data_IF_532860813062
#
_entry.id   IF_532860813062
#
_cell.length_a   1.000
_cell.length_b   1.000
_cell.length_c   1.000
_cell.angle_alpha   90.00
_cell.angle_beta   90.00
_cell.angle_gamma   90.00
#
_symmetry.space_group_name_H-M   'P 1'
#
loop_
_entity.id
_entity.type
_entity.pdbx_description
1 polymer ?
#
# COMPACT_ATOMS: atom_id res chain seq x y z
N UNK A 1 -24.12 -26.70 12.56
CA UNK A 1 -23.79 -25.63 12.90
C UNK A 1 -22.67 -25.35 11.48
N UNK A 2 -22.02 -24.98 10.80
CA UNK A 2 -21.08 -25.13 10.19
C UNK A 2 -20.04 -24.23 11.01
N UNK A 3 -19.05 -24.84 11.02
CA UNK A 3 -17.75 -24.36 11.77
C UNK A 3 -17.13 -23.36 11.44
N UNK A 4 -16.05 -22.72 11.88
CA UNK A 4 -14.92 -21.73 11.83
C UNK A 4 -14.19 -23.17 11.15
N UNK A 5 -13.60 -22.46 9.94
CA UNK A 5 -12.61 -23.23 9.47
C UNK A 5 -11.22 -22.31 9.15
N UNK A 6 -9.80 -22.67 10.20
CA UNK A 6 -9.15 -21.74 10.18
C UNK A 6 -7.97 -21.97 8.26
N UNK A 7 -7.78 -20.52 7.94
CA UNK A 7 -7.64 -20.25 6.86
C UNK A 7 -6.02 -19.74 6.70
N UNK A 8 -5.52 -20.35 5.92
CA UNK A 8 -3.86 -19.84 5.97
C UNK A 8 -3.74 -19.02 5.27
N UNK A 9 -3.35 -17.72 5.57
CA UNK A 9 -2.74 -16.27 4.46
C UNK A 9 -1.83 -16.62 3.58
N UNK A 10 -2.04 -16.12 2.20
CA UNK A 10 -1.48 -16.47 1.34
C UNK A 10 0.08 -15.66 1.32
N UNK A 11 1.65 -16.40 0.29
CA UNK A 11 2.66 -16.24 0.85
C UNK A 11 2.68 -14.21 0.71
N UNK A 12 1.51 -13.84 -0.26
CA UNK A 12 1.97 -12.24 -0.51
C UNK A 12 1.28 -12.14 0.19
N UNK A 13 -0.01 -11.72 1.42
CA UNK A 13 -0.29 -11.50 2.03
C UNK A 13 0.44 -11.60 3.03
N UNK A 14 1.21 -12.70 3.96
CA UNK A 14 2.32 -12.56 4.93
C UNK A 14 3.48 -11.52 4.51
N UNK A 15 3.87 -11.28 3.19
CA UNK A 15 4.94 -10.03 2.79
C UNK A 15 4.09 -8.63 2.81
N UNK A 16 2.30 -8.42 2.42
CA UNK A 16 1.90 -7.50 2.43
C UNK A 16 1.90 -6.96 3.97
N UNK A 17 1.72 -8.19 5.11
CA UNK A 17 1.44 -7.85 6.22
C UNK A 17 3.01 -7.26 7.14
N UNK A 18 3.95 -7.90 6.26
CA UNK A 18 5.37 -6.97 7.08
C UNK A 18 5.45 -5.81 6.22
N UNK A 19 5.18 -5.54 5.14
CA UNK A 19 5.62 -4.02 4.61
C UNK A 19 4.42 -2.85 5.44
N UNK A 20 3.26 -3.41 5.79
CA UNK A 20 2.22 -2.86 6.00
C UNK A 20 2.26 -2.16 7.29
N UNK A 21 1.67 -3.45 7.95
CA UNK A 21 1.83 -3.63 9.66
C UNK A 21 2.69 -3.50 10.42
N UNK A 22 4.33 -4.36 9.92
CA UNK A 22 5.26 -3.86 10.71
C UNK A 22 5.79 -2.82 10.90
N UNK A 23 6.77 -2.34 12.37
CA UNK A 23 6.67 -1.60 13.24
C UNK A 23 7.80 -0.22 12.20
N UNK A 24 7.77 0.72 12.01
CA UNK A 24 8.82 1.65 10.45
C UNK A 24 9.30 2.16 11.89
N UNK A 25 10.50 2.03 12.74
CA UNK A 25 11.19 3.41 13.26
C UNK A 25 12.50 3.85 12.24
N UNK A 26 12.63 3.35 11.23
CA UNK A 26 13.12 4.22 9.51
C UNK A 26 12.84 2.96 8.23
N UNK A 27 13.43 3.74 7.31
CA UNK A 27 12.71 3.38 6.33
C UNK A 27 13.37 2.03 6.18
N UNK A 28 14.53 1.53 6.20
CA UNK A 28 14.93 -0.01 6.40
C UNK A 28 14.83 -1.09 6.00
N UNK A 29 13.39 -1.11 6.94
CA UNK A 29 12.52 -2.06 6.38
C UNK A 29 11.91 -2.40 4.53
N UNK A 30 11.85 -0.74 4.38
CA UNK A 30 11.40 -0.88 2.80
C UNK A 30 12.72 -1.02 2.03
N UNK A 31 13.66 -0.91 2.20
CA UNK A 31 14.81 -0.51 1.54
C UNK A 31 15.29 -2.12 1.38
N UNK A 32 15.34 -3.10 2.68
CA UNK A 32 15.13 -4.61 2.87
C UNK A 32 14.20 -5.11 1.83
N UNK A 33 12.98 -4.75 1.99
CA UNK A 33 11.93 -5.07 1.02
C UNK A 33 12.17 -5.16 -0.20
N UNK A 34 12.56 -3.93 -1.30
CA UNK A 34 12.73 -3.63 -2.34
C UNK A 34 14.07 -4.79 -2.53
N UNK A 35 15.13 -4.68 -1.55
CA UNK A 35 16.43 -5.55 -1.95
C UNK A 35 16.27 -7.00 -2.42
N UNK A 36 15.12 -7.43 -1.31
CA UNK A 36 14.85 -8.74 -1.26
C UNK A 36 14.26 -9.06 -2.68
N UNK A 37 13.25 -8.38 -3.06
CA UNK A 37 12.47 -8.85 -4.20
C UNK A 37 13.52 -8.60 -5.47
N UNK A 38 14.09 -7.92 -5.70
CA UNK A 38 15.18 -7.68 -6.09
C UNK A 38 16.04 -9.23 -6.20
N UNK A 39 16.88 -9.43 -5.32
CA UNK A 39 17.21 -10.89 -5.07
C UNK A 39 16.62 -11.69 -5.60
N UNK A 40 15.18 -12.12 -5.04
CA UNK A 40 14.15 -13.14 -5.64
C UNK A 40 14.24 -12.92 -7.63
N UNK A 41 14.45 -12.02 -7.80
CA UNK A 41 14.06 -11.50 -9.52
C UNK A 41 15.72 -12.75 -9.69
N UNK A 42 16.32 -12.59 -9.30
CA UNK A 42 18.28 -13.15 -10.20
C UNK A 42 18.07 -14.54 -9.47
N UNK A 43 16.87 -15.33 -8.73
CA UNK A 43 17.27 -16.62 -8.77
C UNK A 43 17.93 -16.61 -7.55
N UNK A 44 18.46 -16.23 -6.38
CA UNK A 44 19.93 -15.99 -5.49
C UNK A 44 19.24 -16.71 -4.22
N UNK A 45 19.42 -18.09 -4.53
CA UNK A 45 19.34 -19.11 -2.87
C UNK A 45 20.19 -18.33 -1.43
N UNK A 46 21.42 -17.86 -1.65
CA UNK A 46 22.06 -16.90 -0.54
C UNK A 46 22.44 -15.75 -1.28
N UNK A 47 22.60 -14.93 -0.62
CA UNK A 47 22.75 -13.48 -0.62
C UNK A 47 23.78 -12.79 0.55
N UNK A 48 25.16 -12.51 -0.05
CA UNK A 48 26.16 -11.73 1.12
C UNK A 48 25.88 -10.39 1.82
N UNK A 49 25.61 -10.12 2.70
CA UNK A 49 26.42 -9.14 3.59
C UNK A 49 26.39 -7.42 2.00
N UNK A 50 27.27 -7.51 1.82
CA UNK A 50 28.23 -6.72 0.55
C UNK A 50 27.32 -6.81 -0.55
N UNK A 51 26.64 -8.09 -1.40
CA UNK A 51 26.03 -8.46 -2.24
C UNK A 51 24.63 -7.47 -2.32
N UNK A 52 23.70 -7.38 -0.87
CA UNK A 52 22.89 -7.27 -0.28
C UNK A 52 22.65 -5.05 -0.39
N UNK A 53 24.07 -5.03 0.21
CA UNK A 53 24.56 -3.49 0.43
C UNK A 53 24.08 -2.65 -0.93
N UNK A 54 24.28 -2.96 -2.07
CA UNK A 54 24.14 -2.18 -3.48
C UNK A 54 22.56 -2.01 -3.43
N UNK A 55 21.56 -2.33 -3.49
CA UNK A 55 20.34 -2.30 -4.05
C UNK A 55 19.60 -1.33 -2.56
N UNK A 56 20.09 -1.92 -1.69
CA UNK A 56 19.68 -1.49 -0.17
C UNK A 56 20.14 0.20 -0.44
N UNK A 57 21.24 -0.01 -0.15
CA UNK A 57 22.12 1.38 -0.05
C UNK A 57 21.46 2.32 -1.61
N UNK A 58 21.29 2.07 -2.53
CA UNK A 58 20.74 3.14 -3.71
C UNK A 58 18.88 3.41 -3.09
N UNK A 59 18.59 2.25 -2.60
CA UNK A 59 17.20 2.90 -2.77
C UNK A 59 16.70 4.05 -1.69
N UNK A 60 17.72 3.96 -0.26
CA UNK A 60 17.93 5.01 0.79
C UNK A 60 18.26 6.30 0.49
N UNK A 61 19.63 6.25 -0.40
CA UNK A 61 20.19 7.16 -0.97
C UNK A 61 18.84 7.75 -2.00
N UNK A 62 18.13 7.65 -2.60
CA UNK A 62 17.47 7.96 -3.35
C UNK A 62 16.19 8.80 -2.86
N UNK A 63 15.78 8.05 -1.99
CA UNK A 63 14.75 8.49 -1.08
C UNK A 63 15.35 9.97 -0.07
N UNK A 64 16.61 9.35 0.74
CA UNK A 64 16.73 10.87 0.96
C UNK A 64 17.34 12.07 -0.26
N UNK A 65 17.39 11.89 -1.06
CA UNK A 65 17.82 12.73 -1.73
C UNK A 65 16.16 13.47 -2.10
N UNK A 66 15.15 13.22 -1.61
CA UNK A 66 13.44 13.43 -1.96
C UNK A 66 13.22 14.27 -0.16
N UNK A 67 13.47 13.42 0.92
CA UNK A 67 13.22 13.71 2.08
C UNK A 67 14.06 13.31 3.01
N UNK A 68 14.51 14.27 4.04
CA UNK A 68 15.75 14.15 4.46
C UNK A 68 16.00 13.18 5.90
N UNK A 69 14.53 13.09 6.57
CA UNK A 69 14.25 12.48 7.56
C UNK A 69 13.44 11.05 7.22
N UNK A 70 14.32 10.10 7.86
CA UNK A 70 14.05 8.50 7.25
C UNK A 70 13.89 7.86 7.78
N UNK A 71 13.70 8.69 9.44
CA UNK A 71 12.96 7.57 10.55
C UNK A 71 12.98 8.56 11.66
N UNK A 72 12.34 7.86 13.16
CA UNK A 72 11.86 8.79 14.09
C UNK A 72 13.04 8.87 15.44
N UNK A 73 14.47 8.21 14.54
CA UNK A 73 15.61 8.88 15.89
C UNK A 73 16.34 9.84 14.88
N UNK A 74 16.82 10.92 15.96
CA UNK A 74 17.16 12.62 15.76
C UNK A 74 18.55 12.17 15.13
N UNK A 75 18.91 10.97 15.08
CA UNK A 75 20.18 10.45 14.57
C UNK A 75 20.34 9.49 13.81
N UNK A 76 21.32 8.89 12.72
CA UNK A 76 21.62 7.08 12.41
C UNK A 76 23.01 7.69 11.96
N UNK A 77 23.88 6.46 12.36
CA UNK A 77 25.11 6.67 11.60
C UNK A 77 25.16 6.03 10.58
N UNK A 78 24.10 5.12 10.06
CA UNK A 78 24.37 4.56 8.66
C UNK A 78 23.28 5.54 7.59
N UNK A 79 22.51 6.41 7.94
CA UNK A 79 21.70 7.33 7.32
C UNK A 79 22.91 8.76 7.20
N UNK A 80 23.73 8.88 8.02
CA UNK A 80 24.76 9.92 8.06
C UNK A 80 25.86 9.56 6.75
N UNK A 81 26.01 7.55 6.38
CA UNK A 81 26.77 7.48 5.17
C UNK A 81 26.36 7.70 3.92
N UNK A 82 25.03 7.61 3.95
CA UNK A 82 24.13 7.65 2.84
C UNK A 82 24.17 8.95 2.42
N UNK A 83 23.93 9.91 3.60
CA UNK A 83 24.25 11.65 3.08
C UNK A 83 25.31 11.69 2.90
N UNK A 84 26.59 11.81 3.16
CA UNK A 84 28.13 12.28 2.70
C UNK A 84 27.84 11.55 1.23
N UNK A 85 27.47 10.37 0.92
CA UNK A 85 27.29 9.91 -0.55
C UNK A 85 26.67 10.31 -1.47
N UNK A 86 25.64 11.07 -0.84
CA UNK A 86 24.29 12.24 -1.71
C UNK A 86 25.01 13.49 -2.05
N UNK A 87 26.31 13.75 -0.68
CA UNK A 87 26.82 15.11 -0.92
C UNK A 87 28.23 15.25 -1.77
N UNK A 88 28.75 14.04 -2.28
CA UNK A 88 29.72 13.62 -3.02
C UNK A 88 30.94 13.12 -1.76
N UNK A 89 31.03 13.29 -0.34
CA UNK A 89 31.89 13.21 0.51
C UNK A 89 32.69 11.68 0.67
N UNK A 90 31.91 11.05 0.03
CA UNK A 90 32.71 9.65 0.20
C UNK A 90 32.09 8.48 -1.41
N UNK A 91 32.60 8.07 -1.95
CA UNK A 91 32.26 7.19 -3.18
C UNK A 91 31.47 5.93 -2.72
N UNK A 92 31.13 5.24 -4.15
CA UNK A 92 30.25 4.43 -4.15
C UNK A 92 31.20 2.60 -3.28
N UNK A 93 32.34 2.84 -3.20
CA UNK A 93 32.96 1.72 -2.77
C UNK A 93 33.06 1.40 -0.86
N UNK A 94 33.24 2.83 -0.83
CA UNK A 94 32.65 3.46 0.75
C UNK A 94 31.43 2.93 1.18
N UNK A 95 30.69 4.11 0.57
CA UNK A 95 28.90 3.55 0.50
C UNK A 95 29.10 2.49 1.16
N UNK A 96 28.98 1.13 -0.11
CA UNK A 96 28.62 -0.33 0.40
C UNK A 96 29.45 -0.97 1.30
N UNK A 97 30.41 -0.94 1.51
CA UNK A 97 31.50 -0.91 2.73
C UNK A 97 30.96 -0.79 3.95
N UNK A 98 30.51 0.77 4.02
CA UNK A 98 29.92 1.09 5.12
C UNK A 98 28.64 0.31 5.46
N UNK A 99 27.77 0.38 4.26
CA UNK A 99 26.36 -0.26 4.44
C UNK A 99 26.54 -1.97 5.02
N UNK A 100 27.27 -2.10 4.78
CA UNK A 100 27.50 -3.91 4.84
C UNK A 100 27.47 -3.86 6.19
N UNK A 101 28.36 -3.51 6.65
CA UNK A 101 29.00 -3.41 8.37
C UNK A 101 27.55 -2.56 9.26
N UNK A 102 26.70 -1.64 9.03
CA UNK A 102 25.91 -0.81 9.80
C UNK A 102 24.57 -0.99 9.43
N UNK A 103 23.88 -1.17 7.94
CA UNK A 103 22.43 -0.79 7.33
C UNK A 103 22.23 -2.25 7.94
N UNK A 104 22.47 -3.54 7.92
CA UNK A 104 21.61 -4.81 8.55
C UNK A 104 21.62 -5.15 9.69
N UNK A 105 22.43 -4.20 10.52
CA UNK A 105 22.54 -4.36 12.04
C UNK A 105 21.24 -4.64 13.09
N UNK A 106 19.78 -4.14 12.66
CA UNK A 106 18.66 -4.22 13.43
C UNK A 106 17.75 -4.75 12.55
N UNK A 107 17.82 -4.35 11.16
CA UNK A 107 16.78 -4.60 10.13
C UNK A 107 16.32 -5.94 9.52
N UNK A 108 17.53 -6.99 9.61
CA UNK A 108 17.44 -8.68 9.71
C UNK A 108 16.59 -9.19 10.89
N UNK A 109 16.89 -8.30 11.93
CA UNK A 109 16.40 -9.20 12.98
C UNK A 109 14.77 -8.95 13.44
N UNK A 110 14.47 -7.63 12.96
CA UNK A 110 12.96 -7.13 12.67
C UNK A 110 11.77 -7.45 12.14
N UNK A 111 13.08 -7.52 11.02
CA UNK A 111 11.88 -7.99 9.41
C UNK A 111 10.47 -8.96 9.70
N UNK A 112 10.79 -10.13 9.60
CA UNK A 112 9.59 -10.43 10.17
C UNK A 112 8.60 -10.33 11.13
N UNK A 113 8.84 -9.42 12.46
CA UNK A 113 8.22 -9.07 13.66
C UNK A 113 7.00 -7.78 12.90
N UNK A 114 6.00 -8.59 13.39
CA UNK A 114 4.28 -7.85 13.10
C UNK A 114 3.74 -7.93 14.20
N UNK A 115 2.75 -6.66 14.62
CA UNK A 115 2.33 -6.73 16.10
C UNK A 115 2.81 -7.70 17.24
N UNK A 116 3.80 -7.36 17.49
CA UNK A 116 4.94 -8.02 18.77
C UNK A 116 4.98 -9.65 18.26
N UNK A 117 4.87 -10.01 17.64
CA UNK A 117 5.05 -11.72 17.03
C UNK A 117 6.12 -11.63 15.98
N UNK A 118 7.06 -12.53 15.76
CA UNK A 118 7.24 -13.52 14.48
C UNK A 118 6.04 -13.77 13.73
N UNK A 119 6.27 -13.67 12.31
CA UNK A 119 5.61 -14.46 11.05
C UNK A 119 5.84 -15.52 11.06
N UNK A 120 4.80 -16.68 11.14
CA UNK A 120 5.65 -18.10 10.36
C UNK A 120 6.12 -18.60 9.41
N UNK A 121 5.75 -17.57 8.64
CA UNK A 121 6.71 -17.44 7.29
C UNK A 121 7.45 -16.68 7.13
N UNK A 122 8.87 -17.12 6.98
CA UNK A 122 10.15 -16.64 6.77
C UNK A 122 10.27 -16.32 5.37
N UNK A 123 10.41 -14.71 5.26
CA UNK A 123 11.38 -14.64 3.55
C UNK A 123 12.96 -14.98 3.22
N UNK A 124 13.44 -14.97 4.14
CA UNK A 124 14.95 -15.44 4.35
C UNK A 124 15.37 -15.67 5.85
N UNK A 125 16.46 -16.44 6.06
CA UNK A 125 17.10 -17.00 7.30
C UNK A 125 18.21 -16.19 7.55
N UNK A 126 18.72 -16.13 8.41
CA UNK A 126 19.38 -15.07 9.03
C UNK A 126 20.87 -16.05 9.13
N UNK A 127 21.83 -16.05 8.15
CA UNK A 127 23.17 -16.56 8.30
C UNK A 127 24.63 -15.76 8.59
N UNK A 128 24.15 -14.59 8.83
CA UNK A 128 25.64 -13.33 9.40
C UNK A 128 26.07 -13.84 10.09
N UNK A 129 26.07 -14.46 11.06
CA UNK A 129 27.19 -15.12 12.35
C UNK A 129 28.00 -16.06 11.51
N UNK A 130 27.27 -17.68 10.35
CA UNK A 130 27.99 -18.10 9.62
C UNK A 130 28.46 -18.24 8.36
N UNK A 131 27.86 -17.67 7.69
CA UNK A 131 28.32 -17.38 6.23
C UNK A 131 28.34 -15.54 5.64
N UNK A 132 28.24 -14.90 7.19
CA UNK A 132 28.00 -13.41 6.65
C UNK A 132 27.34 -12.79 5.54
N UNK A 133 25.89 -13.48 5.67
CA UNK A 133 24.90 -13.09 5.13
C UNK A 133 23.04 -13.67 4.91
N UNK A 134 22.79 -13.95 4.15
CA UNK A 134 21.20 -14.27 4.38
C UNK A 134 20.89 -15.49 3.47
N UNK A 135 20.50 -16.88 3.86
CA UNK A 135 19.81 -17.54 2.89
C UNK A 135 18.35 -17.19 2.09
N UNK A 136 18.08 -17.01 0.85
CA UNK A 136 16.63 -16.94 0.55
C UNK A 136 15.36 -18.15 0.66
N UNK A 137 14.49 -18.08 1.17
CA UNK A 137 13.91 -18.95 1.77
C UNK A 137 12.76 -19.09 -0.07
N UNK A 138 12.28 -20.54 -0.23
CA UNK A 138 11.42 -20.96 -1.18
C UNK A 138 9.89 -19.96 -1.30
N UNK A 139 9.53 -19.90 0.51
CA UNK A 139 8.58 -18.62 0.19
C UNK A 139 8.39 -17.43 -0.25
N UNK A 140 10.39 -16.77 -0.14
CA UNK A 140 10.46 -15.89 -1.07
C UNK A 140 10.87 -15.84 -2.75
N UNK A 141 11.02 -16.74 -2.99
CA UNK A 141 11.84 -17.46 -4.41
C UNK A 141 10.53 -17.93 -5.53
N UNK A 142 9.60 -18.24 -4.57
CA UNK A 142 8.05 -18.32 -5.27
C UNK A 142 7.49 -17.30 -5.33
N UNK A 143 7.44 -16.39 -5.13
CA UNK A 143 6.80 -14.79 -5.11
C UNK A 143 6.82 -14.57 -6.36
N UNK A 144 7.76 -14.52 -7.14
CA UNK A 144 8.25 -14.20 -8.67
C UNK A 144 7.31 -15.17 -9.40
N UNK A 145 6.60 -15.85 -9.07
CA UNK A 145 5.40 -16.84 -9.77
C UNK A 145 3.79 -16.88 -9.44
N UNK A 146 3.92 -15.67 -8.57
CA UNK A 146 2.34 -15.32 -8.19
C UNK A 146 2.46 -13.77 -9.44
N UNK A 147 1.21 -14.22 -9.62
CA UNK A 147 0.48 -12.66 -10.81
C UNK A 147 0.84 -11.48 -10.01
N UNK A 148 1.05 -11.57 -8.33
CA UNK A 148 1.22 -10.32 -7.62
C UNK A 148 2.47 -9.19 -7.24
N UNK A 149 3.68 -10.72 -7.78
CA UNK A 149 5.00 -10.07 -7.78
C UNK A 149 4.83 -8.77 -7.69
N UNK A 150 4.76 -8.35 -8.95
CA UNK A 150 4.93 -6.81 -10.03
C UNK A 150 4.50 -5.86 -9.15
N UNK A 151 3.70 -6.15 -8.31
CA UNK A 151 2.61 -4.82 -7.48
C UNK A 151 3.52 -4.87 -6.22
N UNK A 152 4.53 -6.31 -5.68
CA UNK A 152 5.01 -6.17 -4.75
C UNK A 152 5.61 -4.51 -4.47
N UNK A 153 6.45 -4.10 -5.71
CA UNK A 153 7.73 -3.65 -5.49
C UNK A 153 6.76 -2.33 -5.53
N UNK A 154 5.81 -1.94 -5.97
CA UNK A 154 5.13 -0.57 -5.96
C UNK A 154 4.28 -0.43 -4.61
N UNK A 155 3.76 -1.46 -4.20
CA UNK A 155 3.31 -1.42 -3.10
C UNK A 155 4.04 -1.13 -1.79
N UNK A 156 5.33 -1.55 -1.82
CA UNK A 156 6.25 -1.37 -0.46
C UNK A 156 6.68 0.23 -0.97
N UNK A 157 6.89 0.64 -2.28
CA UNK A 157 7.04 2.39 -2.64
C UNK A 157 6.12 3.51 -2.46
N UNK A 158 4.84 2.94 -2.15
CA UNK A 158 4.09 3.94 -1.92
C UNK A 158 3.74 3.41 -0.55
N UNK A 159 3.75 2.49 0.38
CA UNK A 159 4.00 2.53 1.42
C UNK A 159 5.41 3.56 2.57
N UNK A 160 6.59 3.32 1.47
CA UNK A 160 7.60 4.33 2.32
C UNK A 160 7.54 5.76 2.05
N UNK A 161 7.00 6.01 1.14
CA UNK A 161 6.79 8.01 0.60
C UNK A 161 5.42 8.06 1.99
N UNK A 162 4.09 7.15 1.99
CA UNK A 162 3.29 7.29 3.36
C UNK A 162 4.14 8.09 4.28
N UNK A 163 4.94 6.85 4.72
CA UNK A 163 5.80 7.00 6.21
C UNK A 163 6.97 8.15 6.12
N UNK A 164 7.30 8.42 5.26
CA UNK A 164 8.39 9.31 4.88
C UNK A 164 7.27 11.14 5.04
N UNK A 165 6.47 11.00 4.30
CA UNK A 165 5.52 12.30 4.16
C UNK A 165 4.54 12.62 5.97
N UNK A 166 4.72 11.55 6.59
CA UNK A 166 3.99 11.51 7.65
C UNK A 166 5.37 12.10 8.81
N UNK A 167 6.18 11.83 8.24
CA UNK A 167 7.58 11.88 9.48
C UNK A 167 7.73 13.31 9.05
N UNK A 168 7.37 13.84 7.63
CA UNK A 168 8.36 15.55 7.79
C UNK A 168 7.11 16.30 7.96
N UNK A 169 5.84 15.89 7.85
CA UNK A 169 5.17 16.95 8.34
C UNK A 169 5.05 16.53 9.91
N UNK A 170 5.69 15.95 10.78
CA UNK A 170 5.29 15.49 12.29
C UNK A 170 4.14 15.17 13.06
N UNK A 171 3.41 14.25 11.81
CA UNK A 171 2.29 13.58 12.08
C UNK A 171 2.95 12.18 12.19
N UNK A 172 1.41 11.64 13.32
CA UNK A 172 1.41 10.09 12.90
C UNK A 172 1.06 9.34 11.39
N UNK A 173 1.78 8.71 10.86
CA UNK A 173 1.62 7.88 9.66
C UNK A 173 -0.31 7.72 9.36
N UNK A 174 -0.86 7.48 11.23
CA UNK A 174 -2.21 7.46 10.64
C UNK A 174 -2.58 8.71 10.53
N UNK A 175 -2.53 9.66 10.34
CA UNK A 175 -3.54 11.17 10.47
C UNK A 175 -2.98 11.53 9.09
N UNK A 176 -1.79 11.39 8.00
CA UNK A 176 -1.24 11.88 6.71
C UNK A 176 -2.15 11.97 5.91
N UNK A 177 -3.45 10.71 5.95
CA UNK A 177 -4.27 10.08 4.84
C UNK A 177 -5.21 11.28 4.04
N UNK A 178 -4.68 13.10 4.11
CA UNK A 178 -6.19 14.19 4.40
C UNK A 178 -6.20 14.91 3.46
N UNK A 179 -4.64 15.65 2.76
CA UNK A 179 -4.88 17.63 1.49
C UNK A 179 -4.32 17.16 0.50
N UNK A 180 -4.33 17.11 -0.92
CA UNK A 180 -4.02 16.44 -2.50
C UNK A 180 -2.31 17.49 -2.34
N UNK A 181 -1.47 16.17 -3.07
CA UNK A 181 -0.60 17.05 -3.75
C UNK A 181 -0.09 15.68 -4.67
N UNK A 182 -0.56 16.03 -6.13
CA UNK A 182 -0.67 15.62 -7.31
C UNK A 182 1.01 15.63 -7.74
N UNK A 183 1.98 16.37 -6.65
CA UNK A 183 3.52 15.69 -6.87
C UNK A 183 4.34 14.86 -6.53
N UNK A 184 3.81 14.15 -5.25
CA UNK A 184 4.38 13.14 -4.25
C UNK A 184 3.47 12.05 -4.81
N UNK A 185 2.40 11.84 -5.11
CA UNK A 185 2.03 10.38 -4.98
C UNK A 185 1.78 9.75 -4.19
N UNK A 186 1.79 10.74 -2.65
CA UNK A 186 0.72 10.74 -1.41
C UNK A 186 -0.52 10.47 -1.63
N UNK A 187 -1.27 10.25 -0.96
CA UNK A 187 -2.77 10.39 -1.10
C UNK A 187 -3.08 11.75 0.11
N UNK A 188 -3.99 12.36 -0.03
CA UNK A 188 -4.20 13.86 0.56
C UNK A 188 -4.66 14.37 -0.27
N UNK A 189 -6.11 14.95 0.15
CA UNK A 189 -6.90 15.67 -0.69
C UNK A 189 -7.89 17.31 0.09
N UNK A 190 -7.26 18.46 -0.73
CA UNK A 190 -7.89 19.59 -0.02
C UNK A 190 -8.94 19.65 -1.03
N UNK A 191 -9.84 20.48 -0.49
CA UNK A 191 -11.73 21.35 -0.84
C UNK A 191 -10.96 22.41 -2.02
N UNK A 192 -10.68 21.73 -3.49
CA UNK A 192 -10.91 22.67 -4.41
C UNK A 192 -11.98 22.27 -5.49
N UNK A 193 -12.80 23.24 -5.69
CA UNK A 193 -13.73 22.57 -6.21
C UNK A 193 -13.87 22.02 -7.84
N UNK A 194 -15.20 21.24 -7.94
CA UNK A 194 -15.47 21.15 -9.37
C UNK A 194 -14.37 20.39 -10.26
N UNK A 195 -13.30 20.65 -10.12
CA UNK A 195 -12.14 19.82 -11.14
C UNK A 195 -12.16 18.54 -10.50
N UNK A 196 -12.27 17.80 -11.72
CA UNK A 196 -11.91 16.22 -11.30
C UNK A 196 -10.40 16.46 -11.01
N UNK A 197 -9.91 15.59 -9.56
CA UNK A 197 -8.86 15.12 -9.38
C UNK A 197 -7.95 14.16 -10.07
N UNK A 198 -6.82 14.48 -10.46
CA UNK A 198 -6.42 13.08 -11.14
C UNK A 198 -5.89 11.90 -9.66
N UNK A 199 -7.03 10.66 -9.59
CA UNK A 199 -6.80 9.94 -7.85
C UNK A 199 -5.92 8.54 -8.84
N UNK A 200 -5.34 9.02 -10.26
CA UNK A 200 -5.02 7.55 -10.84
C UNK A 200 -3.29 7.29 -10.30
N UNK A 201 -2.47 8.22 -9.62
CA UNK A 201 -1.66 8.07 -8.39
C UNK A 201 -2.00 7.09 -6.83
N UNK A 202 -3.20 6.43 -6.96
CA UNK A 202 -3.13 6.43 -5.75
C UNK A 202 -3.37 4.83 -6.07
N UNK A 203 -3.15 4.37 -6.69
CA UNK A 203 -3.33 2.62 -7.25
C UNK A 203 -2.38 2.00 -6.29
N UNK A 204 -1.00 2.55 -6.07
CA UNK A 204 -0.17 1.25 -5.31
C UNK A 204 -0.23 1.62 -4.12
N UNK A 205 -1.10 2.62 -3.63
CA UNK A 205 -1.13 2.77 -2.22
C UNK A 205 -2.45 1.97 -1.50
N UNK A 206 -3.32 2.20 -2.52
CA UNK A 206 -4.76 1.25 -2.64
C UNK A 206 -4.66 -0.20 -2.73
N UNK A 207 -3.84 -0.67 -3.64
CA UNK A 207 -3.26 -2.07 -4.17
C UNK A 207 -3.31 -3.26 -2.81
N UNK A 208 -2.14 -2.59 -1.76
CA UNK A 208 -2.32 -3.62 -0.65
C UNK A 208 -2.89 -4.23 -0.11
N UNK A 209 -4.22 -3.30 0.07
CA UNK A 209 -5.42 -2.94 0.98
C UNK A 209 -6.28 -4.07 0.12
N UNK A 210 -6.50 -4.11 -1.50
CA UNK A 210 -7.17 -5.01 -1.81
C UNK A 210 -6.17 -6.27 -2.27
N UNK A 211 -5.11 -6.71 -1.54
CA UNK A 211 -4.65 -7.21 -2.32
C UNK A 211 -4.52 -7.84 -3.79
N UNK A 212 -4.13 -7.11 -4.64
CA UNK A 212 -4.40 -6.35 -6.18
C UNK A 212 -5.50 -7.24 -6.57
N UNK A 213 -6.96 -7.31 -5.95
CA UNK A 213 -8.11 -7.99 -6.71
C UNK A 213 -8.78 -6.69 -7.03
N UNK A 214 -9.65 -6.73 -8.20
CA UNK A 214 -10.70 -5.67 -8.28
C UNK A 214 -11.72 -6.29 -7.19
N UNK A 215 -12.24 -4.61 -7.12
CA UNK A 215 -12.84 -4.44 -5.58
C UNK A 215 -14.81 -5.19 -6.20
N UNK A 216 -14.30 -5.19 -7.51
CA UNK A 216 -16.04 -5.67 -8.17
C UNK A 216 -15.85 -7.28 -8.19
N UNK A 217 -15.38 -7.57 -9.70
CA UNK A 217 -15.22 -9.19 -9.56
C UNK A 217 -14.28 -9.62 -9.17
N UNK A 218 -13.60 -9.29 -8.39
CA UNK A 218 -12.44 -10.08 -7.80
C UNK A 218 -11.50 -10.84 -8.57
N UNK A 219 -11.18 -10.31 -9.74
CA UNK A 219 -10.10 -10.46 -10.97
C UNK A 219 -8.63 -10.24 -10.27
N UNK A 220 -7.81 -11.00 -10.55
CA UNK A 220 -6.64 -10.47 -10.04
C UNK A 220 -6.05 -8.95 -11.03
N UNK A 221 -5.32 -7.88 -10.54
CA UNK A 221 -5.23 -6.54 -11.50
C UNK A 221 -4.19 -5.87 -11.05
N UNK A 222 -3.48 -5.51 -11.73
CA UNK A 222 -1.96 -4.79 -12.21
C UNK A 222 -1.98 -3.41 -11.97
N UNK A 223 -0.97 -3.21 -11.05
CA UNK A 223 -0.24 -1.59 -10.60
C UNK A 223 0.48 -1.27 -11.50
N UNK A 224 1.64 -2.06 -12.82
CA UNK A 224 2.37 -1.81 -13.25
C UNK A 224 1.89 -0.81 -14.14
N UNK A 225 2.68 -0.26 -14.93
CA UNK A 225 2.52 0.51 -15.92
C UNK A 225 2.52 -0.02 -17.06
N UNK A 226 1.31 -0.22 -17.82
CA UNK A 226 1.55 -0.90 -19.25
C UNK A 226 1.01 -2.21 -19.40
N UNK A 227 0.76 -2.74 -18.40
CA UNK A 227 0.06 -4.36 -18.11
C UNK A 227 -1.33 -4.12 -18.72
N UNK A 228 -0.96 -5.45 -19.35
CA UNK A 228 -2.91 -5.94 -19.91
C UNK A 228 -3.87 -5.42 -19.11
N UNK A 229 -3.73 -6.03 -17.95
CA UNK A 229 -4.70 -6.09 -16.69
C UNK A 229 -3.87 -4.66 -15.43
N UNK A 230 -3.82 -3.72 -16.23
CA UNK A 230 -3.29 -2.47 -15.35
C UNK A 230 -4.70 -2.19 -15.41
N UNK A 231 -4.99 -1.75 -13.26
CA UNK A 231 -6.38 -1.35 -12.81
C UNK A 231 -6.65 -0.01 -13.74
N UNK A 232 -8.19 0.45 -13.06
CA UNK A 232 -8.32 1.75 -12.63
C UNK A 232 -8.50 2.05 -11.25
N UNK A 233 -8.67 2.88 -10.87
CA UNK A 233 -8.72 3.83 -9.99
C UNK A 233 -10.72 4.24 -9.87
N UNK A 234 -11.23 3.79 -9.26
CA UNK A 234 -12.85 4.10 -9.50
C UNK A 234 -13.80 4.74 -7.77
N UNK A 235 -14.34 5.55 -8.62
CA UNK A 235 -15.41 5.97 -7.32
C UNK A 235 -16.55 5.40 -7.29
N UNK A 236 -16.98 4.75 -6.07
CA UNK A 236 -17.90 3.48 -5.86
C UNK A 236 -19.17 4.27 -5.74
N UNK A 237 -19.33 5.50 -5.65
CA UNK A 237 -20.57 6.75 -5.86
C UNK A 237 -19.91 7.67 -6.69
N UNK A 238 -20.06 7.03 -7.84
CA UNK A 238 -19.60 8.20 -9.59
C UNK A 238 -19.36 9.47 -8.69
N UNK A 239 -17.96 10.20 -9.15
CA UNK A 239 -17.87 11.71 -9.42
C UNK A 239 -19.08 12.57 -9.97
N UNK A 240 -19.63 12.46 -10.83
CA UNK A 240 -20.76 12.73 -11.26
C UNK A 240 -21.75 13.44 -10.11
N UNK A 241 -22.20 12.71 -9.12
CA UNK A 241 -22.65 12.95 -8.26
C UNK A 241 -22.07 14.39 -7.35
N UNK A 242 -20.78 14.72 -7.76
CA UNK A 242 -19.93 16.21 -7.13
C UNK A 242 -20.28 17.67 -7.68
N UNK A 243 -21.93 17.68 -8.45
CA UNK A 243 -22.38 18.67 -8.82
C UNK A 243 -23.27 18.90 -7.71
N UNK A 244 -24.03 18.01 -7.13
CA UNK A 244 -25.36 17.48 -6.60
C UNK A 244 -25.28 17.72 -5.05
N UNK A 245 -23.63 17.55 -4.34
CA UNK A 245 -23.42 17.03 -3.37
C UNK A 245 -23.41 18.46 -2.67
N UNK A 246 -23.20 19.37 -1.11
CA UNK A 246 -22.53 20.32 -0.57
C UNK A 246 -21.11 19.47 -0.35
N UNK A 247 -20.25 20.39 -1.31
CA UNK A 247 -18.91 20.09 -1.83
C UNK A 247 -18.36 20.63 -0.16
N UNK A 248 -18.45 21.85 0.41
CA UNK A 248 -17.82 21.43 2.09
C UNK A 248 -18.15 20.34 3.18
N UNK A 249 -18.78 19.69 3.08
CA UNK A 249 -19.68 18.42 4.13
C UNK A 249 -19.11 17.40 2.95
N UNK A 250 -19.12 16.65 1.76
CA UNK A 250 -18.75 15.72 1.32
C UNK A 250 -17.63 15.51 0.41
N UNK A 251 -16.79 15.26 0.39
CA UNK A 251 -15.59 14.71 -0.41
C UNK A 251 -15.61 13.08 -0.97
N UNK A 252 -15.75 12.98 -2.69
CA UNK A 252 -15.92 12.10 -3.45
C UNK A 252 -14.50 11.59 -3.76
N UNK A 253 -13.62 12.43 -3.74
CA UNK A 253 -12.40 11.61 -3.20
C UNK A 253 -11.66 11.26 -2.21
N UNK A 254 -12.35 11.13 -1.70
CA UNK A 254 -12.19 10.17 -0.04
C UNK A 254 -11.77 8.96 -0.36
N UNK A 255 -10.70 8.36 0.71
CA UNK A 255 -10.47 6.95 0.37
C UNK A 255 -11.61 5.73 0.80
N UNK A 256 -12.52 6.56 1.20
CA UNK A 256 -13.89 5.61 1.85
C UNK A 256 -14.98 5.48 0.93
N UNK A 257 -14.36 5.96 -0.71
CA UNK A 257 -15.33 5.88 -2.21
C UNK A 257 -14.05 5.43 -2.76
N UNK A 258 -12.96 5.30 -2.69
CA UNK A 258 -12.10 5.28 -3.81
C UNK A 258 -11.92 3.50 -3.66
N UNK A 259 -11.85 2.97 -5.06
CA UNK A 259 -11.52 1.78 -5.26
C UNK A 259 -10.53 1.74 -6.43
N UNK A 260 -9.87 0.33 -6.30
CA UNK A 260 -8.94 -0.24 -7.69
C UNK A 260 -10.31 -1.31 -8.40
N UNK A 261 -10.10 -1.31 -9.80
CA UNK A 261 -11.30 -1.91 -10.63
C UNK A 261 -10.20 -2.59 -11.50
N UNK A 262 -10.67 -3.69 -12.38
CA UNK A 262 -10.39 -3.92 -13.46
C UNK A 262 -10.87 -3.47 -14.75
N UNK A 263 -10.37 -2.85 -15.77
CA UNK A 263 -11.23 -2.14 -16.84
C UNK A 263 -12.48 -2.78 -17.37
N UNK A 264 -12.62 -4.08 -17.38
CA UNK A 264 -13.93 -4.48 -17.61
C UNK A 264 -14.73 -4.06 -16.62
N UNK A 265 -14.34 -4.26 -15.62
CA UNK A 265 -15.83 -3.42 -14.15
C UNK A 265 -16.08 -2.35 -14.64
N UNK A 266 -14.61 -0.90 -14.95
CA UNK A 266 -15.34 -0.18 -14.79
C UNK A 266 -15.00 1.19 -16.50
N UNK A 267 -14.66 0.49 -17.45
CA UNK A 267 -14.75 1.01 -18.59
C UNK A 267 -15.54 0.43 -19.37
N UNK A 268 -15.77 1.50 -20.50
CA UNK A 268 -17.16 0.85 -21.89
C UNK A 268 -18.27 0.58 -21.43
N UNK A 269 -19.24 0.34 -22.35
CA UNK A 269 -20.61 0.09 -22.12
C UNK A 269 -21.33 -1.09 -21.03
N UNK A 270 -20.60 -1.64 -20.95
CA UNK A 270 -20.90 -2.95 -19.78
C UNK A 270 -20.00 -2.19 -18.49
N UNK A 271 -18.81 -1.73 -18.35
CA UNK A 271 -18.31 -1.27 -16.96
C UNK A 271 -19.14 -0.19 -16.32
N UNK A 272 -18.92 -0.28 -14.85
CA UNK A 272 -20.11 1.02 -13.88
C UNK A 272 -20.20 2.38 -14.44
N UNK A 273 -19.49 3.02 -15.14
CA UNK A 273 -19.37 4.39 -15.17
C UNK A 273 -19.93 5.20 -14.33
N UNK A 274 -21.08 6.18 -14.61
CA UNK A 274 -21.62 6.46 -13.86
C UNK A 274 -23.00 6.05 -13.05
N UNK A 275 -22.58 4.50 -13.29
CA UNK A 275 -24.06 4.28 -12.38
C UNK A 275 -23.73 3.41 -11.07
N UNK A 276 -24.77 3.37 -10.49
CA UNK A 276 -24.57 2.97 -8.50
C UNK A 276 -24.47 1.62 -8.78
N UNK A 277 -23.27 0.87 -7.76
CA UNK A 277 -23.07 -0.36 -7.97
C UNK A 277 -24.28 -1.26 -6.57
N UNK A 278 -24.68 -2.28 -7.33
CA UNK A 278 -25.69 -2.61 -6.69
C UNK A 278 -25.42 -2.94 -4.84
N UNK A 279 -26.30 -3.26 -3.79
CA UNK A 279 -26.48 -3.00 -2.22
C UNK A 279 -25.22 -4.00 -1.89
N UNK A 280 -24.96 -4.85 -2.77
CA UNK A 280 -23.96 -5.91 -1.99
C UNK A 280 -22.26 -6.13 -2.19
N UNK A 281 -21.95 -4.47 -2.93
CA UNK A 281 -21.09 -3.83 -2.97
C UNK A 281 -20.67 -2.81 -1.72
N UNK A 282 -22.02 -2.20 -1.81
CA UNK A 282 -22.18 -1.19 -0.63
C UNK A 282 -21.49 -1.91 0.73
N UNK A 283 -22.38 -3.07 0.82
CA UNK A 283 -21.85 -3.74 2.13
C UNK A 283 -20.19 -4.62 2.45
N UNK A 284 -19.90 -4.49 0.85
CA UNK A 284 -18.60 -5.01 0.66
C UNK A 284 -17.40 -3.65 0.99
N UNK A 285 -17.72 -2.40 1.20
CA UNK A 285 -17.09 -1.34 0.87
C UNK A 285 -17.60 -0.80 2.57
N UNK A 286 -18.24 -1.30 3.18
CA UNK A 286 -18.32 -1.09 4.36
C UNK A 286 -17.15 -1.93 4.96
N UNK A 287 -17.72 -3.00 4.73
CA UNK A 287 -16.56 -4.09 5.70
C UNK A 287 -15.38 -4.16 5.31
N UNK A 288 -15.08 -3.20 4.45
CA UNK A 288 -13.53 -2.81 3.71
C UNK A 288 -12.93 -1.84 4.50
N UNK A 289 -13.81 -0.45 5.00
CA UNK A 289 -13.44 0.88 5.61
C UNK A 289 -13.72 0.12 7.12
N UNK A 290 -14.15 -0.56 7.75
CA UNK A 290 -14.34 -1.06 8.94
C UNK A 290 -13.14 -1.96 9.21
N UNK A 291 -12.48 -2.72 8.39
CA UNK A 291 -11.43 -3.35 8.34
C UNK A 291 -10.18 -2.79 8.60
N UNK A 292 -10.34 -1.09 7.50
CA UNK A 292 -9.14 -0.70 8.02
C UNK A 292 -8.93 0.62 8.83
N UNK A 293 -10.35 0.68 9.28
CA UNK A 293 -10.82 1.49 10.99
C UNK A 293 -10.15 0.21 11.73
N UNK A 294 -10.88 -0.60 12.15
CA UNK A 294 -9.96 -1.47 13.24
C UNK A 294 -8.79 -2.18 13.31
N UNK A 295 -8.15 -2.41 11.94
CA UNK A 295 -6.52 -2.46 11.95
C UNK A 295 -5.70 -1.68 12.48
N UNK A 296 -6.11 -0.66 12.89
CA UNK A 296 -5.08 0.67 13.46
C UNK A 296 -4.23 1.11 12.16
N UNK A 297 -4.97 1.39 11.05
CA UNK A 297 -4.57 1.65 9.89
C UNK A 297 -4.23 2.93 9.70
N UNK A 298 -3.03 3.56 8.51
CA UNK A 298 -2.87 4.38 8.11
C UNK A 298 -3.99 5.43 7.65
N UNK A 299 -4.96 4.93 7.52
CA UNK A 299 -6.39 5.35 7.08
C UNK A 299 -7.73 5.63 8.24
N UNK A 300 -7.15 5.45 9.46
CA UNK A 300 -7.93 5.44 10.80
C UNK A 300 -8.78 6.62 10.54
N UNK A 301 -7.95 7.87 11.23
CA UNK A 301 -8.34 8.92 11.01
C UNK A 301 -9.18 9.54 9.77
N UNK A 302 -8.66 9.54 9.01
CA UNK A 302 -9.04 9.74 7.84
C UNK A 302 -10.80 9.38 7.65
N UNK A 303 -10.70 7.94 7.57
CA UNK A 303 -11.71 7.36 7.71
C UNK A 303 -13.15 7.77 8.20
N UNK A 304 -12.67 7.76 9.71
CA UNK A 304 -13.50 8.20 10.94
C UNK A 304 -13.64 9.76 10.94
N UNK A 305 -12.87 10.47 10.14
CA UNK A 305 -13.21 12.11 10.16
C UNK A 305 -13.98 12.17 8.85
N UNK A 306 -14.07 11.28 7.59
CA UNK A 306 -15.32 11.44 6.75
C UNK A 306 -16.46 11.05 6.72
N UNK A 307 -16.15 10.15 7.48
CA UNK A 307 -17.27 9.06 7.76
C UNK A 307 -18.13 8.53 8.99
N UNK A 308 -17.54 9.34 10.13
CA UNK A 308 -18.05 8.81 11.74
C UNK A 308 -17.58 8.36 12.46
N UNK A 309 -17.11 8.60 13.73
CA UNK A 309 -16.64 8.24 14.71
C UNK A 309 -17.01 6.64 15.31
N UNK A 310 -18.45 6.14 15.23
CA UNK A 310 -18.80 5.04 15.29
C UNK A 310 -19.84 4.15 14.22
N UNK A 311 -19.09 2.92 14.45
CA UNK A 311 -19.47 2.22 13.14
C UNK A 311 -21.11 2.49 12.60
N UNK A 312 -22.08 2.60 13.64
CA UNK A 312 -23.51 3.17 13.10
C UNK A 312 -23.47 4.38 12.31
N UNK A 313 -22.51 5.54 12.64
CA UNK A 313 -22.50 6.78 11.77
C UNK A 313 -22.09 6.61 10.92
N UNK A 314 -21.00 5.45 10.46
CA UNK A 314 -20.76 5.26 9.50
C UNK A 314 -21.37 4.73 8.24
N UNK A 315 -21.89 3.45 8.95
CA UNK A 315 -23.00 2.79 8.12
C UNK A 315 -24.17 3.88 7.97
N UNK A 316 -24.96 4.64 8.59
CA UNK A 316 -25.74 5.75 7.97
C UNK A 316 -25.50 6.21 7.13
N UNK A 317 -24.34 7.15 6.88
CA UNK A 317 -23.65 8.17 6.24
C UNK A 317 -23.62 6.80 4.71
N UNK A 318 -23.11 5.88 4.50
CA UNK A 318 -22.91 4.97 3.22
C UNK A 318 -24.76 5.07 3.08
N UNK A 319 -25.67 4.76 3.93
CA UNK A 319 -26.50 4.56 3.30
C UNK A 319 -27.46 5.67 2.88
N UNK A 320 -26.93 6.97 3.32
CA UNK A 320 -27.67 8.24 3.14
C UNK A 320 -26.93 8.72 1.68
N UNK A 321 -24.91 8.25 1.49
CA UNK A 321 -24.81 8.31 0.05
C UNK A 321 -25.52 7.49 -1.04
N UNK A 322 -25.98 6.18 -0.35
CA UNK A 322 -26.79 5.13 -1.27
C UNK A 322 -28.19 5.69 -1.77
N UNK A 323 -28.95 6.21 -0.77
CA UNK A 323 -30.30 6.60 -1.12
C UNK A 323 -30.38 7.59 -1.98
N UNK A 324 -29.22 8.51 -1.49
CA UNK A 324 -28.88 10.26 -2.27
C UNK A 324 -28.11 9.81 -4.09
N UNK A 325 -27.40 8.81 -4.35
CA UNK A 325 -27.11 8.45 -5.66
C UNK A 325 -27.79 7.83 -5.91
N UNK A 326 -29.02 6.75 -5.80
CA UNK A 326 -29.79 5.73 -6.40
C UNK A 326 -31.00 6.96 -6.97
N UNK A 327 -31.26 8.21 -5.67
CA UNK A 327 -32.29 8.31 -6.67
C UNK A 327 -31.68 10.16 -7.62
N UNK A 328 -30.60 9.94 -7.80
CA UNK A 328 -30.23 11.33 -8.99
C UNK A 328 -30.01 9.76 -10.04
N UNK A 329 -29.38 9.44 -9.61
CA UNK A 329 -28.80 8.83 -10.75
C UNK A 329 -29.51 7.49 -11.43
N UNK A 330 -30.73 6.78 -10.89
CA UNK A 330 -31.54 6.31 -11.13
C UNK A 330 -31.29 4.86 -12.14
N UNK A 331 -30.11 4.58 -11.81
CA UNK A 331 -29.60 3.41 -12.35
C UNK A 331 -28.27 2.36 -11.87
N UNK A 332 -28.72 1.10 -11.58
CA UNK A 332 -27.75 -0.15 -10.91
C UNK A 332 -27.22 -0.91 -12.10
N UNK A 333 -25.85 -1.00 -11.27
CA UNK A 333 -25.07 -2.04 -12.26
C UNK A 333 -24.58 -2.61 -11.03
N UNK A 334 -23.91 -3.66 -12.00
CA UNK A 334 -23.16 -4.97 -11.56
C UNK A 334 -22.15 -5.19 -12.55
N UNK A 335 -21.05 -6.53 -11.92
CA UNK A 335 -20.44 -6.99 -13.20
C UNK A 335 -20.82 -7.92 -13.82
N UNK A 336 -20.52 -8.21 -15.49
CA UNK A 336 -20.56 -9.40 -16.29
C UNK A 336 -20.63 -10.88 -15.76
N UNK A 337 -19.87 -10.87 -15.04
CA UNK A 337 -19.10 -11.87 -14.46
C UNK A 337 -18.02 -11.81 -12.76
N UNK A 338 -18.71 -12.31 -11.91
CA UNK A 338 -17.73 -12.02 -10.45
C UNK A 338 -17.08 -13.50 -10.08
N UNK A 339 -15.92 -13.55 -9.89
CA UNK A 339 -14.74 -14.54 -9.32
C UNK A 339 -15.42 -14.62 -8.05
N UNK A 340 -16.18 -15.82 -7.69
CA UNK A 340 -16.28 -16.22 -6.13
C UNK A 340 -14.94 -16.00 -5.03
N UNK A 341 -15.07 -15.21 -3.92
CA UNK A 341 -13.84 -14.91 -3.27
C UNK A 341 -13.71 -16.35 -2.88
N UNK A 342 -12.22 -16.83 -2.93
CA UNK A 342 -11.62 -17.81 -2.54
C UNK A 342 -11.74 -17.47 -1.45
N UNK A 343 -12.51 -18.92 -0.41
CA UNK A 343 -12.42 -18.48 0.98
C UNK A 343 -11.67 -19.18 1.79
#
# INVERSE_FOLDING_TARGET
>A
MAGFVETNPTRDAYWRSIILFGRNSASYKFALGKALLEAASHEKNFVYLEELAEPYARNLVDHLRRTDRQGTSPSSRFLEVCRKFSRGEIDKDELLTRTARLGFVNVIDAFHNVNQAETPVRFFVDERGARGGISLTDELLSLKEDFQYGNLNHEVEARWRLVETAWSLDISPSLLVARYDPAVGGIYVEPSGARRVDVTSCKDALNGYQKGRCFYCSSDISVEAGHEDLCDVDHFFPHALANLLPKHRINLDGVWNLVLSCQGCNRGKQGKSARVPAIRFLKKLHRRNEYLIGSHHPLRETLLTQTGRTEAERRSFLQEMESFAIQNLVSRWEPSDELRPVI
#
